data_IF_064427771286
#
_entry.id   IF_064427771286
#
_cell.length_a   1.000
_cell.length_b   1.000
_cell.length_c   1.000
_cell.angle_alpha   90.00
_cell.angle_beta   90.00
_cell.angle_gamma   90.00
#
_symmetry.space_group_name_H-M   'P 1'
#
loop_
_entity.id
_entity.type
_entity.pdbx_description
1 polymer ?
#
# COMPACT_ATOMS: atom_id res chain seq x y z
N UNK A 1 2.42 13.90 -18.90
CA UNK A 1 2.47 12.11 -18.17
C UNK A 1 3.27 11.39 -18.40
N UNK A 2 2.57 10.51 -17.31
CA UNK A 2 4.47 9.51 -16.78
C UNK A 2 3.48 8.03 -16.29
N UNK A 3 4.07 6.93 -17.50
CA UNK A 3 4.04 5.19 -16.86
C UNK A 3 4.51 4.92 -15.89
N UNK A 4 3.85 4.55 -15.38
CA UNK A 4 4.35 3.61 -14.33
C UNK A 4 4.20 2.48 -14.57
N UNK A 5 5.50 1.50 -14.50
CA UNK A 5 5.24 0.25 -15.10
C UNK A 5 5.96 -0.91 -13.95
N UNK A 6 4.92 -1.84 -13.69
CA UNK A 6 4.67 -2.98 -12.35
C UNK A 6 6.31 -3.37 -12.43
N UNK A 7 7.31 -3.64 -13.43
CA UNK A 7 8.52 -4.26 -13.16
C UNK A 7 9.58 -3.22 -12.44
N UNK A 8 9.23 -2.39 -12.21
CA UNK A 8 9.98 -1.10 -11.02
C UNK A 8 9.32 -0.55 -10.18
N UNK A 9 8.59 -1.51 -9.57
CA UNK A 9 7.53 -0.97 -7.92
C UNK A 9 8.38 -1.66 -6.84
N UNK A 10 8.67 -1.26 -5.67
CA UNK A 10 9.47 -1.83 -4.71
C UNK A 10 7.96 -2.81 -4.00
N UNK A 11 8.58 -3.83 -3.54
CA UNK A 11 7.62 -4.60 -2.35
C UNK A 11 8.75 -5.42 -1.35
N UNK A 12 7.86 -4.78 -0.30
CA UNK A 12 8.17 -4.65 0.91
C UNK A 12 7.34 -5.37 1.61
N UNK A 13 7.91 -6.21 2.76
CA UNK A 13 7.13 -7.42 3.71
C UNK A 13 6.88 -6.75 4.72
N UNK A 14 5.85 -6.20 5.97
CA UNK A 14 4.52 -5.97 6.82
C UNK A 14 5.97 -6.44 7.72
N UNK A 15 5.90 -5.51 8.96
CA UNK A 15 6.61 -5.50 9.97
C UNK A 15 6.45 -7.05 10.40
N UNK A 16 4.53 -6.78 10.86
CA UNK A 16 3.75 -8.11 11.37
C UNK A 16 3.93 -9.68 10.38
N UNK A 17 4.73 -9.58 9.10
CA UNK A 17 4.97 -10.67 8.35
C UNK A 17 3.60 -11.30 7.82
N UNK A 18 2.32 -10.59 8.41
CA UNK A 18 0.75 -10.76 7.48
C UNK A 18 0.97 -10.39 6.37
N UNK A 19 1.77 -9.95 4.75
CA UNK A 19 1.82 -9.79 3.38
C UNK A 19 2.75 -8.92 3.42
N UNK A 20 2.44 -8.52 2.37
CA UNK A 20 3.49 -7.55 1.60
C UNK A 20 2.53 -6.22 0.80
N UNK A 21 3.38 -4.97 0.69
CA UNK A 21 3.15 -3.88 -0.05
C UNK A 21 3.93 -3.54 -1.23
N UNK A 22 3.22 -2.99 -1.97
CA UNK A 22 4.02 -3.22 -3.30
C UNK A 22 3.79 -1.49 -3.62
N UNK A 23 4.57 -0.52 -3.27
CA UNK A 23 4.45 1.03 -4.03
C UNK A 23 4.37 1.12 -5.59
N UNK A 24 3.14 2.24 -5.58
CA UNK A 24 3.06 2.64 -7.06
C UNK A 24 3.73 4.00 -7.11
N UNK A 25 3.39 4.83 -6.38
CA UNK A 25 3.76 6.21 -5.78
C UNK A 25 3.23 6.87 -4.47
N UNK A 26 4.24 8.16 -4.30
CA UNK A 26 3.85 8.91 -3.25
C UNK A 26 3.67 9.87 -3.85
N UNK A 27 2.58 11.33 -3.35
CA UNK A 27 3.36 12.40 -3.31
C UNK A 27 3.66 12.93 -1.96
N UNK A 28 4.62 14.25 -1.47
CA UNK A 28 5.39 14.29 -2.68
C UNK A 28 6.61 12.91 -2.78
N UNK A 29 6.70 13.09 -3.71
CA UNK A 29 8.19 12.38 -4.25
C UNK A 29 9.06 12.01 -2.78
N UNK A 30 8.92 10.56 -2.33
CA UNK A 30 10.10 10.36 -1.62
C UNK A 30 9.96 10.60 0.16
N UNK A 31 8.31 11.07 0.02
CA UNK A 31 7.60 11.21 1.23
C UNK A 31 7.37 9.80 2.01
N UNK A 32 7.77 9.58 3.39
CA UNK A 32 7.46 8.45 4.33
C UNK A 32 6.25 8.17 4.43
N UNK A 33 5.38 7.43 5.75
CA UNK A 33 4.70 7.26 6.02
C UNK A 33 3.93 8.29 7.31
N UNK A 34 4.81 9.48 7.47
CA UNK A 34 4.26 10.26 8.14
C UNK A 34 4.14 11.93 7.50
N UNK A 35 4.63 12.17 6.63
CA UNK A 35 4.55 13.27 5.84
C UNK A 35 4.18 13.16 4.32
N UNK A 36 3.33 12.16 4.00
CA UNK A 36 2.80 11.60 2.60
C UNK A 36 1.39 12.80 2.45
N UNK A 37 1.33 13.56 1.26
CA UNK A 37 0.04 14.07 1.10
C UNK A 37 -1.12 12.66 0.45
N UNK A 38 -1.14 11.82 -0.58
CA UNK A 38 -1.33 11.05 -1.07
C UNK A 38 -0.48 9.45 -1.22
N UNK A 39 -0.96 8.35 -1.24
CA UNK A 39 -0.17 7.63 -1.96
C UNK A 39 -1.29 6.22 -2.48
N UNK A 40 -0.46 5.64 -3.86
CA UNK A 40 -1.43 4.64 -3.96
C UNK A 40 0.04 2.82 -4.19
N UNK A 41 -0.73 2.38 -3.75
CA UNK A 41 -0.21 0.80 -3.56
C UNK A 41 -1.20 -0.36 -3.73
N UNK A 42 -0.36 -1.41 -3.96
CA UNK A 42 -0.97 -2.09 -3.71
C UNK A 42 -0.49 -3.48 -2.67
N UNK A 43 -1.79 -3.99 -2.10
CA UNK A 43 -1.40 -4.83 -0.63
C UNK A 43 -1.68 -6.35 -1.31
N UNK A 44 -1.01 -7.23 -0.72
CA UNK A 44 -0.92 -8.20 -0.48
C UNK A 44 -1.23 -9.14 0.96
N UNK A 45 -2.26 -9.81 1.15
CA UNK A 45 -2.79 -9.88 2.50
C UNK A 45 -2.46 -11.56 2.73
N UNK A 46 -1.88 -12.05 3.39
CA UNK A 46 -1.55 -13.65 3.65
C UNK A 46 -1.99 -14.27 4.77
N UNK A 47 -2.19 -13.27 5.93
CA UNK A 47 -2.47 -13.76 7.00
C UNK A 47 -3.64 -12.40 7.74
N UNK A 48 -5.05 -12.81 8.57
CA UNK A 48 -5.88 -12.03 8.88
C UNK A 48 -5.27 -11.26 9.90
N UNK A 49 -5.34 -10.02 10.20
CA UNK A 49 -5.15 -8.96 11.09
C UNK A 49 -4.99 -7.57 10.76
N UNK A 50 -5.24 -6.34 11.79
CA UNK A 50 -5.38 -5.18 11.69
C UNK A 50 -4.38 -4.44 11.14
N UNK A 51 -5.00 -3.44 10.10
CA UNK A 51 -3.95 -2.80 9.18
C UNK A 51 -3.55 -1.44 10.14
N UNK A 52 -2.31 -1.08 9.71
CA UNK A 52 -1.87 0.24 10.58
C UNK A 52 -2.86 1.54 10.02
N UNK A 53 -2.95 2.24 11.25
CA UNK A 53 -3.86 3.20 11.54
C UNK A 53 -3.08 4.63 10.68
N UNK A 54 -3.24 5.26 9.94
CA UNK A 54 -2.71 6.62 9.55
C UNK A 54 -3.73 7.66 9.70
N UNK A 55 -2.99 8.55 10.64
CA UNK A 55 -4.26 9.43 11.36
C UNK A 55 -4.52 10.48 10.53
N UNK A 56 -5.60 10.73 10.12
CA UNK A 56 -5.89 12.08 9.36
C UNK A 56 -5.92 11.93 7.56
N UNK A 57 -5.97 10.48 7.72
CA UNK A 57 -5.17 9.80 6.27
C UNK A 57 -7.39 9.10 5.99
N UNK A 58 -7.47 9.42 4.41
CA UNK A 58 -8.64 8.66 4.12
C UNK A 58 -8.56 7.61 3.70
N UNK A 59 -8.60 6.23 3.82
CA UNK A 59 -8.09 5.21 3.05
C UNK A 59 -9.63 4.49 2.34
N UNK A 60 -8.87 4.25 1.30
CA UNK A 60 -10.14 3.44 0.30
C UNK A 60 -8.97 2.19 -0.30
N UNK A 61 -9.65 0.99 -0.14
CA UNK A 61 -9.73 -0.30 -0.59
C UNK A 61 -10.33 -0.93 -1.86
N UNK A 62 -9.75 -2.02 -2.83
CA UNK A 62 -10.19 -2.70 -3.59
C UNK A 62 -9.96 -3.70 -3.93
N UNK A 63 -10.47 -4.72 -3.85
CA UNK A 63 -9.97 -6.38 -3.87
C UNK A 63 -9.85 -6.06 -5.00
N UNK A 64 -8.79 -6.60 -5.44
CA UNK A 64 -8.06 -7.16 -6.81
C UNK A 64 -8.07 -8.52 -7.12
N UNK A 65 -8.27 -8.97 -6.57
CA UNK A 65 -7.69 -10.62 -6.19
C UNK A 65 -8.08 -11.43 -5.43
N UNK A 66 -8.98 -12.54 -5.25
CA UNK A 66 -8.86 -13.69 -3.84
C UNK A 66 -10.67 -12.99 -3.92
N UNK A 67 -11.35 -13.60 -2.30
CA UNK A 67 -12.45 -14.26 -2.01
C UNK A 67 -12.60 -12.86 -1.42
N UNK A 68 -12.31 -11.73 -1.09
CA UNK A 68 -12.38 -10.60 -0.30
C UNK A 68 -11.73 -10.84 0.83
N UNK A 69 -11.89 -9.58 2.19
CA UNK A 69 -11.45 -9.28 3.56
C UNK A 69 -12.61 -8.76 4.25
N UNK A 70 -12.23 -9.00 5.49
CA UNK A 70 -13.49 -8.75 6.72
C UNK A 70 -13.09 -8.23 7.35
#
# INVERSE_FOLDING_TARGET
MRILRAAGYRVMPWKNGGGTTTEITVSPDGAGFDNFDWRISMARVEAGGPFSSFAGIDRTLCVLAGQGIV
#
